data_IF_185337016410
#
_entry.id   IF_185337016410
#
_cell.length_a   1.000
_cell.length_b   1.000
_cell.length_c   1.000
_cell.angle_alpha   90.00
_cell.angle_beta   90.00
_cell.angle_gamma   90.00
#
_symmetry.space_group_name_H-M   'P 1'
#
loop_
_entity.id
_entity.type
_entity.pdbx_description
1 polymer ?
#
# COMPACT_ATOMS: atom_id res chain seq x y z
N UNK A 1 -11.55 -11.62 0.21
CA UNK A 1 -11.31 -12.75 -0.27
C UNK A 1 -11.99 -12.92 -1.27
N UNK A 2 -11.32 -13.99 -2.65
CA UNK A 2 -12.11 -13.70 -3.73
C UNK A 2 -13.45 -15.03 -3.47
N UNK A 3 -14.27 -15.03 -4.09
CA UNK A 3 -15.21 -16.04 -4.46
C UNK A 3 -14.60 -17.56 -4.49
N UNK A 4 -15.22 -18.58 -4.09
CA UNK A 4 -14.54 -20.32 -4.60
C UNK A 4 -14.46 -20.78 -6.12
N UNK A 5 -15.86 -19.64 -6.87
CA UNK A 5 -16.06 -19.72 -7.88
C UNK A 5 -14.53 -18.92 -8.80
N UNK A 6 -14.04 -18.05 -8.33
CA UNK A 6 -12.98 -17.21 -8.86
C UNK A 6 -12.09 -18.03 -8.86
N UNK A 7 -11.69 -18.60 -7.44
CA UNK A 7 -10.53 -19.54 -7.34
C UNK A 7 -10.49 -21.05 -8.75
N UNK A 8 -11.25 -21.21 -8.26
CA UNK A 8 -11.78 -22.64 -9.16
C UNK A 8 -11.25 -22.18 -10.52
N UNK A 9 -11.35 -20.65 -11.11
CA UNK A 9 -10.66 -20.77 -12.62
C UNK A 9 -9.51 -20.68 -12.48
N UNK A 10 -8.27 -20.50 -11.49
CA UNK A 10 -7.31 -20.08 -11.72
C UNK A 10 -6.76 -22.25 -11.52
N UNK A 11 -7.73 -23.23 -11.45
CA UNK A 11 -7.63 -24.18 -11.02
C UNK A 11 -7.87 -25.29 -12.05
N UNK A 12 -9.09 -24.87 -12.82
CA UNK A 12 -9.26 -25.60 -13.90
C UNK A 12 -9.45 -25.15 -15.12
N UNK A 13 -9.57 -23.72 -15.64
CA UNK A 13 -9.26 -23.07 -16.43
C UNK A 13 -8.32 -22.35 -16.94
N UNK A 14 -7.12 -22.33 -16.06
CA UNK A 14 -6.13 -21.63 -16.59
C UNK A 14 -5.48 -22.08 -17.99
N UNK A 15 -6.22 -23.65 -18.42
CA UNK A 15 -5.09 -23.75 -19.82
C UNK A 15 -5.72 -23.47 -20.53
N UNK A 16 -6.84 -22.61 -20.75
CA UNK A 16 -7.56 -22.15 -21.99
C UNK A 16 -8.21 -21.06 -21.33
N UNK A 17 -6.95 -19.76 -21.41
CA UNK A 17 -7.38 -17.95 -21.31
C UNK A 17 -8.41 -17.62 -21.96
N UNK A 18 -8.80 -17.95 -23.06
CA UNK A 18 -10.28 -17.41 -23.20
C UNK A 18 -11.27 -17.54 -23.10
N UNK A 19 -11.17 -18.87 -22.03
CA UNK A 19 -12.43 -19.33 -21.39
C UNK A 19 -12.14 -18.66 -20.25
N UNK A 20 -10.96 -18.84 -19.65
CA UNK A 20 -10.76 -17.96 -18.10
C UNK A 20 -11.25 -16.71 -18.27
N UNK A 21 -10.99 -15.59 -18.93
CA UNK A 21 -10.98 -14.29 -19.40
C UNK A 21 -12.28 -14.01 -19.72
N UNK A 22 -13.27 -14.92 -20.53
CA UNK A 22 -14.70 -14.80 -20.40
C UNK A 22 -15.60 -14.75 -19.26
N UNK A 23 -14.83 -15.93 -18.78
CA UNK A 23 -15.58 -16.40 -17.09
C UNK A 23 -15.28 -15.30 -16.18
N UNK A 24 -14.02 -14.62 -16.02
CA UNK A 24 -14.01 -13.67 -15.71
C UNK A 24 -14.70 -12.67 -15.55
N UNK A 25 -14.65 -11.82 -16.85
CA UNK A 25 -15.32 -10.75 -17.35
C UNK A 25 -17.05 -11.54 -17.10
N UNK A 26 -17.15 -12.18 -16.92
CA UNK A 26 -18.86 -11.85 -17.00
C UNK A 26 -19.00 -12.53 -15.51
N UNK A 27 -18.20 -13.05 -14.20
CA UNK A 27 -18.74 -13.09 -13.41
C UNK A 27 -18.36 -11.55 -12.21
N UNK A 28 -17.62 -10.86 -12.63
CA UNK A 28 -17.10 -9.37 -12.18
C UNK A 28 -18.42 -8.57 -13.02
N UNK A 29 -18.75 -8.66 -14.12
CA UNK A 29 -20.06 -7.52 -14.99
C UNK A 29 -19.08 -6.92 -15.70
N UNK A 30 -17.65 -7.20 -15.85
CA UNK A 30 -16.84 -5.91 -16.76
C UNK A 30 -16.19 -6.55 -17.90
N UNK A 31 -16.84 -5.84 -19.00
CA UNK A 31 -15.82 -5.78 -20.14
C UNK A 31 -14.04 -5.81 -20.24
N UNK A 32 -13.61 -6.76 -20.47
CA UNK A 32 -12.10 -6.53 -20.73
C UNK A 32 -11.69 -6.13 -21.88
N UNK A 33 -11.15 -4.99 -22.29
CA UNK A 33 -10.43 -4.74 -23.33
C UNK A 33 -9.14 -4.85 -23.69
N UNK A 34 -8.70 -5.63 -24.76
CA UNK A 34 -7.25 -6.08 -24.68
C UNK A 34 -6.12 -4.82 -25.24
N UNK A 35 -5.49 -5.16 -23.94
CA UNK A 35 -4.51 -3.54 -24.32
C UNK A 35 -5.13 -2.21 -23.39
N UNK A 36 -6.47 -2.35 -22.93
CA UNK A 36 -6.70 -1.12 -22.21
C UNK A 36 -7.64 -1.57 -20.87
N UNK A 37 -7.35 -2.64 -20.05
CA UNK A 37 -7.48 -3.05 -18.96
C UNK A 37 -6.53 -3.71 -18.67
N UNK A 38 -6.91 -3.49 -16.90
CA UNK A 38 -5.68 -3.77 -15.81
C UNK A 38 -6.84 -4.72 -14.65
N UNK A 39 -5.67 -5.91 -14.85
CA UNK A 39 -6.20 -7.05 -13.59
C UNK A 39 -5.37 -7.08 -12.16
N UNK A 40 -6.51 -6.79 -11.33
CA UNK A 40 -5.50 -6.46 -9.79
C UNK A 40 -5.46 -8.01 -9.40
N UNK A 41 -4.46 -8.52 -8.79
CA UNK A 41 -4.14 -9.50 -7.97
C UNK A 41 -4.28 -8.95 -6.02
N UNK A 42 -5.27 -8.19 -5.38
CA UNK A 42 -5.10 -8.18 -3.89
C UNK A 42 -4.94 -9.09 -3.06
N UNK A 43 -3.36 -8.99 -2.82
CA UNK A 43 -3.27 -9.89 -1.50
C UNK A 43 -2.85 -11.13 -2.11
N UNK A 44 -2.12 -11.26 -3.35
CA UNK A 44 -1.51 -12.49 -4.07
C UNK A 44 -0.90 -13.24 -3.17
N UNK A 45 -0.14 -12.87 -1.96
CA UNK A 45 0.21 -14.27 -1.59
C UNK A 45 -0.54 -14.58 -0.42
N UNK A 46 -1.98 -14.82 -0.29
CA UNK A 46 -3.01 -15.54 0.19
C UNK A 46 -3.89 -16.10 -0.65
N UNK A 47 -3.17 -16.72 -2.00
CA UNK A 47 -3.57 -17.60 -3.34
C UNK A 47 -2.27 -17.98 -4.06
N UNK A 48 -0.99 -18.38 -3.70
CA UNK A 48 -0.04 -19.18 -4.18
C UNK A 48 -0.43 -19.10 -6.10
N UNK A 49 -1.17 -20.10 -6.46
CA UNK A 49 -1.42 -20.57 -7.69
C UNK A 49 -2.04 -19.13 -8.33
N UNK A 50 -2.46 -18.40 -7.92
CA UNK A 50 -2.63 -16.79 -9.05
C UNK A 50 -1.11 -16.46 -9.53
N UNK A 51 -0.29 -16.04 -8.52
CA UNK A 51 1.13 -15.68 -8.35
C UNK A 51 1.85 -16.47 -9.84
N UNK A 52 1.81 -17.36 -9.76
CA UNK A 52 2.67 -18.97 -10.18
C UNK A 52 2.22 -18.88 -11.71
N UNK A 53 0.76 -18.19 -11.74
CA UNK A 53 0.02 -18.07 -13.51
C UNK A 53 0.65 -16.72 -13.84
N UNK A 54 0.85 -15.60 -13.39
CA UNK A 54 1.49 -14.61 -13.95
C UNK A 54 1.89 -14.31 -15.08
N UNK A 55 3.20 -15.29 -14.96
CA UNK A 55 4.04 -15.75 -16.60
C UNK A 55 3.64 -16.02 -17.91
N UNK A 56 2.47 -17.04 -17.52
CA UNK A 56 1.74 -16.96 -18.61
C UNK A 56 0.46 -16.12 -18.86
N UNK A 57 0.02 -15.32 -17.82
CA UNK A 57 -0.72 -14.18 -18.18
C UNK A 57 -0.47 -13.18 -18.98
N UNK A 58 1.02 -12.83 -18.50
CA UNK A 58 1.83 -11.83 -18.98
C UNK A 58 2.12 -12.19 -20.61
N UNK A 59 2.75 -13.65 -20.64
CA UNK A 59 3.33 -13.99 -21.63
C UNK A 59 1.38 -13.93 -23.11
N UNK A 60 0.93 -14.14 -22.62
CA UNK A 60 -0.46 -13.91 -23.51
C UNK A 60 -0.73 -12.45 -23.84
N UNK A 61 -0.79 -11.51 -23.07
CA UNK A 61 -0.10 -10.19 -23.45
C UNK A 61 -1.24 -9.35 -23.90
N UNK A 62 -2.79 -10.09 -23.34
CA UNK A 62 -4.08 -9.26 -23.84
C UNK A 62 -4.13 -8.05 -22.75
N UNK A 63 -3.50 -8.29 -21.37
CA UNK A 63 -4.06 -7.51 -20.34
C UNK A 63 -2.81 -7.04 -19.72
N UNK A 64 -3.32 -6.01 -18.43
CA UNK A 64 -1.49 -5.68 -17.77
C UNK A 64 -2.01 -6.15 -16.56
N UNK A 65 -1.35 -6.58 -15.79
CA UNK A 65 -1.69 -7.44 -14.50
C UNK A 65 -0.86 -6.46 -13.28
N UNK A 66 -1.70 -5.95 -11.71
CA UNK A 66 -1.01 -5.48 -10.84
C UNK A 66 -1.12 -6.48 -9.94
N UNK A 67 -0.27 -6.74 -9.11
CA UNK A 67 -0.23 -7.36 -7.46
C UNK A 67 -0.03 -6.44 -6.34
N UNK A 68 -1.18 -6.64 -5.56
CA UNK A 68 -0.60 -6.26 -3.92
C UNK A 68 -0.01 -7.05 -3.17
N UNK A 69 0.89 -6.81 -2.08
CA UNK A 69 0.59 -8.07 -0.75
C UNK A 69 1.81 -7.11 0.30
N UNK A 70 1.53 -7.58 1.38
CA UNK A 70 2.40 -6.84 2.54
C UNK A 70 4.02 -7.60 2.47
N UNK A 71 4.77 -6.79 2.47
CA UNK A 71 6.32 -6.78 2.28
C UNK A 71 6.71 -8.30 3.51
N UNK A 72 6.10 -8.53 4.66
CA UNK A 72 6.26 -9.22 5.34
C UNK A 72 5.97 -10.34 5.05
N UNK A 73 4.24 -10.77 4.47
CA UNK A 73 4.16 -12.07 4.00
C UNK A 73 4.54 -12.39 2.65
N UNK A 74 4.87 -11.72 2.16
CA UNK A 74 5.31 -12.34 0.86
C UNK A 74 6.58 -12.60 1.17
N UNK A 75 7.52 -12.44 1.81
CA UNK A 75 8.87 -12.91 2.22
C UNK A 75 8.48 -14.14 2.86
N UNK A 76 7.83 -14.95 3.95
CA UNK A 76 7.26 -15.90 4.47
C UNK A 76 6.92 -17.14 3.92
N UNK A 77 5.87 -16.71 2.76
CA UNK A 77 5.06 -17.32 1.86
C UNK A 77 6.05 -18.23 0.74
N UNK A 78 6.99 -17.58 0.44
CA UNK A 78 8.14 -17.84 -0.79
C UNK A 78 8.05 -19.42 -0.46
N UNK A 79 9.00 -20.31 0.28
CA UNK A 79 9.20 -21.14 0.58
C UNK A 79 8.92 -22.39 -0.31
N UNK A 80 7.61 -22.42 -1.18
CA UNK A 80 7.30 -23.31 -2.13
C UNK A 80 7.03 -22.63 -3.45
N UNK A 81 7.11 -21.36 -3.91
CA UNK A 81 6.83 -21.18 -5.10
C UNK A 81 7.71 -20.70 -5.52
N UNK A 82 7.36 -20.65 -6.79
CA UNK A 82 8.74 -20.23 -8.32
C UNK A 82 8.18 -18.76 -8.54
N UNK A 83 9.28 -18.01 -8.40
CA UNK A 83 8.77 -16.48 -8.44
C UNK A 83 8.58 -16.15 -9.46
N UNK A 84 7.62 -15.57 -10.06
CA UNK A 84 8.23 -15.26 -11.71
C UNK A 84 8.92 -13.78 -12.28
N UNK A 85 9.91 -14.12 -13.24
CA UNK A 85 10.72 -13.72 -13.70
C UNK A 85 10.19 -11.96 -14.32
N UNK A 86 8.73 -11.81 -14.60
CA UNK A 86 7.62 -10.89 -14.52
C UNK A 86 7.53 -9.95 -14.13
N UNK A 87 7.91 -10.07 -12.90
CA UNK A 87 7.31 -8.83 -11.93
C UNK A 87 7.97 -8.00 -11.78
N UNK A 88 7.50 -6.93 -11.87
CA UNK A 88 8.69 -5.41 -11.19
C UNK A 88 8.18 -5.33 -9.64
N UNK A 89 8.71 -4.81 -8.74
CA UNK A 89 8.45 -4.37 -7.53
C UNK A 89 8.71 -2.61 -7.13
N UNK A 90 7.34 -2.33 -6.51
CA UNK A 90 7.34 -1.12 -6.41
C UNK A 90 6.88 -0.91 -4.71
N UNK A 91 7.54 -0.51 -3.81
CA UNK A 91 7.58 0.20 -2.51
C UNK A 91 6.70 1.22 -2.24
N UNK A 92 5.79 0.88 -1.58
CA UNK A 92 4.86 1.69 -1.30
C UNK A 92 5.28 2.42 0.28
N UNK A 93 5.49 3.69 0.66
CA UNK A 93 5.58 4.00 1.94
C UNK A 93 4.25 4.92 1.67
N UNK A 94 3.99 5.56 3.41
CA UNK A 94 3.25 6.37 3.73
C UNK A 94 3.42 7.57 3.07
N UNK A 95 2.17 8.70 3.30
CA UNK A 95 2.40 9.83 2.25
C UNK A 95 3.42 11.10 2.97
N UNK A 96 4.48 11.73 2.22
CA UNK A 96 4.96 12.60 2.59
C UNK A 96 4.43 13.95 2.89
N UNK A 97 5.76 14.44 3.04
CA UNK A 97 5.07 16.25 3.47
C UNK A 97 4.24 16.65 2.11
N UNK A 98 4.64 16.64 1.28
CA UNK A 98 4.31 17.21 -0.24
C UNK A 98 2.68 16.81 -0.63
N UNK A 99 2.59 14.87 -0.36
CA UNK A 99 1.57 14.22 -0.98
C UNK A 99 0.69 14.72 0.60
N UNK A 100 0.85 14.78 1.59
CA UNK A 100 -0.02 15.47 2.79
C UNK A 100 -0.53 16.75 2.52
N UNK A 101 0.15 17.27 1.76
CA UNK A 101 -0.47 18.85 1.42
C UNK A 101 -1.18 18.95 0.27
N UNK A 102 -0.71 17.93 -0.53
CA UNK A 102 -1.78 17.78 -1.97
C UNK A 102 -2.99 17.35 -1.56
N UNK A 103 -3.21 16.21 -0.49
CA UNK A 103 -4.33 15.77 0.17
C UNK A 103 -5.30 17.30 1.09
N UNK A 104 -4.59 17.83 1.54
CA UNK A 104 -5.16 18.97 1.70
C UNK A 104 -5.43 20.18 1.06
N UNK A 105 -5.08 19.74 -0.41
CA UNK A 105 -5.52 20.62 -1.85
C UNK A 105 -4.44 21.89 -2.02
N UNK A 106 -3.33 21.19 -1.39
CA UNK A 106 -2.27 22.50 -1.42
C UNK A 106 -1.08 21.93 -2.36
N UNK A 107 -1.50 22.66 -3.69
CA UNK A 107 -0.32 21.79 -4.84
C UNK A 107 0.52 22.73 -4.95
N UNK A 108 0.84 24.32 -4.33
CA UNK A 108 1.72 25.39 -4.77
C UNK A 108 2.62 25.56 -3.72
N UNK A 109 2.36 24.90 -2.75
CA UNK A 109 3.22 25.43 -1.49
C UNK A 109 4.70 24.79 -1.63
N UNK A 110 4.70 23.48 -2.28
CA UNK A 110 6.25 22.51 -2.37
C UNK A 110 7.02 23.02 -3.86
N UNK A 111 6.20 23.61 -4.64
CA UNK A 111 6.93 23.36 -5.70
C UNK A 111 7.17 25.24 -5.31
N UNK A 112 6.78 26.30 -4.54
CA UNK A 112 7.44 27.38 -4.32
C UNK A 112 9.00 27.30 -3.29
N UNK A 113 8.47 26.37 -2.53
CA UNK A 113 9.68 25.69 -1.45
C UNK A 113 10.55 25.50 -2.01
N UNK A 114 10.77 24.51 -2.92
CA UNK A 114 11.85 23.66 -3.48
C UNK A 114 12.62 24.76 -4.71
N UNK A 115 11.75 25.78 -5.46
CA UNK A 115 12.29 26.68 -5.76
C UNK A 115 13.11 27.71 -5.14
N UNK A 116 13.08 28.03 -3.79
CA UNK A 116 13.24 29.00 -3.01
C UNK A 116 14.74 28.50 -2.40
N UNK A 117 14.60 26.91 -2.50
CA UNK A 117 15.66 26.17 -1.56
C UNK A 117 16.54 25.79 -2.94
N UNK A 118 16.50 25.45 -4.31
CA UNK A 118 17.23 25.44 -5.01
C UNK A 118 17.69 26.84 -5.62
N UNK A 119 17.55 28.34 -5.68
CA UNK A 119 18.14 29.43 -5.34
C UNK A 119 18.56 30.34 -4.31
N UNK A 120 18.41 29.60 -3.23
CA UNK A 120 19.15 29.36 -1.61
C UNK A 120 18.02 30.96 -1.67
N UNK A 121 16.93 31.54 -2.01
CA UNK A 121 16.37 32.91 -1.48
C UNK A 121 15.69 32.04 -0.17
N UNK A 122 15.04 33.26 0.45
CA UNK A 122 14.41 32.69 1.64
C UNK A 122 13.17 32.69 1.52
N UNK A 123 11.90 32.50 1.72
CA UNK A 123 10.22 31.64 1.57
C UNK A 123 9.81 33.42 1.49
N UNK A 124 10.40 33.98 2.75
CA UNK A 124 9.71 35.03 3.33
C UNK A 124 9.13 34.92 4.68
N UNK A 125 9.12 35.83 5.64
CA UNK A 125 8.73 35.05 7.33
C UNK A 125 7.30 34.54 7.42
N UNK A 126 6.24 35.18 6.50
CA UNK A 126 4.70 34.94 6.34
C UNK A 126 4.44 33.06 5.88
N UNK A 127 5.41 33.34 4.38
CA UNK A 127 4.95 32.04 4.14
C UNK A 127 5.97 31.24 5.14
N UNK A 128 7.12 30.92 5.47
CA UNK A 128 7.92 30.42 6.33
C UNK A 128 6.87 29.90 7.24
N UNK A 129 6.18 30.80 8.29
CA UNK A 129 6.02 30.14 8.87
C UNK A 129 4.40 29.39 8.74
N UNK A 130 3.76 29.83 7.82
CA UNK A 130 2.19 29.45 7.17
C UNK A 130 2.97 27.02 6.92
N UNK A 131 4.47 27.42 6.18
CA UNK A 131 4.76 25.90 5.69
C UNK A 131 5.82 24.97 7.13
N UNK A 132 5.65 26.04 7.95
CA UNK A 132 6.01 25.58 9.52
C UNK A 132 4.67 24.57 10.12
N UNK A 133 3.95 25.45 10.07
CA UNK A 133 2.69 25.19 11.05
C UNK A 133 2.11 24.09 9.82
N UNK A 134 2.09 23.88 8.74
CA UNK A 134 1.59 22.80 7.76
C UNK A 134 2.36 21.50 8.23
N UNK A 135 3.81 21.70 8.14
CA UNK A 135 5.29 20.78 8.72
C UNK A 135 4.57 20.08 10.08
N UNK A 136 4.54 21.07 11.05
CA UNK A 136 4.05 20.42 12.31
C UNK A 136 2.73 19.75 12.30
N UNK A 137 1.74 19.89 11.72
CA UNK A 137 0.74 19.26 11.55
C UNK A 137 1.06 18.14 10.81
N UNK A 138 1.40 18.05 10.19
CA UNK A 138 2.03 16.65 9.30
C UNK A 138 2.79 15.97 10.45
N UNK A 139 3.61 16.11 10.88
CA UNK A 139 4.47 15.42 12.24
C UNK A 139 3.43 15.00 12.88
N UNK A 140 2.25 15.35 13.68
CA UNK A 140 1.20 14.90 14.50
C UNK A 140 0.15 13.94 13.57
N UNK A 141 -0.03 14.68 12.61
CA UNK A 141 -0.69 13.49 11.74
C UNK A 141 -0.21 12.22 11.09
N UNK A 142 0.89 12.02 11.03
CA UNK A 142 1.72 11.32 10.28
C UNK A 142 1.33 11.15 8.32
N UNK A 143 2.07 10.32 7.60
CA UNK A 143 1.99 10.17 6.25
C UNK A 143 0.89 8.71 6.26
N UNK A 144 0.45 8.56 7.36
CA UNK A 144 -0.60 7.12 7.10
C UNK A 144 -1.72 7.27 6.57
N UNK A 145 -2.29 6.83 4.99
CA UNK A 145 -3.32 7.67 4.19
C UNK A 145 -4.89 7.26 5.48
N UNK A 146 -4.58 6.66 6.21
CA UNK A 146 -6.40 6.26 7.11
C UNK A 146 -6.10 7.27 8.05
N UNK A 147 -5.03 7.66 8.51
CA UNK A 147 -4.49 8.60 9.63
C UNK A 147 -4.77 10.29 8.98
N UNK A 148 -4.23 10.35 7.79
CA UNK A 148 -4.75 12.26 6.81
C UNK A 148 -6.12 11.48 6.42
N UNK A 149 -6.54 10.88 5.81
CA UNK A 149 -8.24 10.65 6.05
C UNK A 149 -9.23 10.49 7.03
N UNK A 150 -8.56 10.69 8.11
CA UNK A 150 -9.87 11.74 9.55
C UNK A 150 -9.01 12.86 9.48
N UNK A 151 -7.90 12.96 9.78
CA UNK A 151 -7.77 14.57 9.70
C UNK A 151 -8.63 15.19 8.32
N UNK A 152 -8.49 15.09 7.31
CA UNK A 152 -9.26 15.45 6.32
C UNK A 152 -10.73 15.99 6.90
N UNK A 153 -11.72 15.14 7.64
CA UNK A 153 -12.87 15.25 7.36
C UNK A 153 -13.75 16.14 8.76
N UNK A 154 -12.66 15.96 9.90
CA UNK A 154 -12.99 17.34 10.91
C UNK A 154 -12.04 17.75 11.47
N UNK A 155 -10.65 17.92 11.12
CA UNK A 155 -9.39 18.54 11.25
C UNK A 155 -9.21 18.31 12.93
N UNK A 156 -9.86 17.49 13.17
CA UNK A 156 -9.67 16.71 14.65
C UNK A 156 -8.34 15.63 14.98
N UNK A 157 -7.57 16.52 16.01
CA UNK A 157 -6.31 15.15 16.21
C UNK A 157 -6.92 14.14 17.57
N UNK A 158 -7.98 13.98 17.78
CA UNK A 158 -8.29 13.00 18.82
C UNK A 158 -8.80 12.05 17.59
N UNK A 159 -9.35 12.13 16.85
CA UNK A 159 -9.94 11.08 15.86
C UNK A 159 -8.27 10.18 15.12
N UNK A 160 -7.72 11.21 14.70
CA UNK A 160 -6.22 10.76 14.16
C UNK A 160 -5.65 9.62 14.90
N UNK A 161 -5.50 10.28 16.60
CA UNK A 161 -5.06 9.59 17.31
C UNK A 161 -5.77 8.34 17.81
N UNK A 162 -6.75 8.12 17.48
CA UNK A 162 -7.58 6.90 17.96
C UNK A 162 -7.74 5.83 16.64
N UNK A 163 -7.33 6.32 15.44
CA UNK A 163 -7.00 5.66 14.11
C UNK A 163 -5.32 5.25 14.09
N UNK A 164 -4.50 5.79 14.67
CA UNK A 164 -3.25 5.49 14.89
C UNK A 164 -3.43 4.44 16.08
N UNK A 165 -3.88 4.13 16.91
CA UNK A 165 -3.92 3.60 18.01
C UNK A 165 -4.45 1.70 17.31
N UNK A 166 -5.16 1.95 16.95
CA UNK A 166 -5.59 1.01 15.85
C UNK A 166 -4.98 0.57 14.60
N UNK A 167 -4.11 1.32 14.27
CA UNK A 167 -3.00 0.44 13.01
C UNK A 167 -2.02 -0.02 14.26
N UNK A 168 -1.65 0.83 15.21
CA UNK A 168 -0.63 0.24 15.76
C UNK A 168 -1.42 -1.65 16.10
N UNK A 169 -2.04 -1.49 16.65
CA UNK A 169 -3.26 -2.66 17.24
C UNK A 169 -2.94 -3.55 16.50
N UNK A 170 -3.32 -3.28 15.10
CA UNK A 170 -3.57 -4.06 13.69
C UNK A 170 -1.55 -4.95 13.93
N UNK A 171 -0.79 -3.75 13.49
CA UNK A 171 0.62 -4.29 13.30
C UNK A 171 0.95 -5.64 14.55
N UNK A 172 0.70 -5.07 15.95
CA UNK A 172 0.94 -6.15 17.07
C UNK A 172 0.05 -7.47 16.60
N UNK A 173 -1.11 -7.04 16.48
CA UNK A 173 -2.10 -8.64 16.02
C UNK A 173 -0.95 -9.71 14.69
N UNK A 174 -0.84 -8.84 14.26
CA UNK A 174 -0.36 -9.42 12.98
C UNK A 174 1.23 -9.60 13.40
N UNK A 175 2.26 -9.64 13.74
CA UNK A 175 3.72 -9.99 14.36
C UNK A 175 3.26 -11.10 15.29
N UNK A 176 2.31 -11.79 16.03
CA UNK A 176 2.26 -12.92 16.57
C UNK A 176 1.50 -13.88 15.54
N UNK A 177 1.40 -13.36 14.46
CA UNK A 177 1.37 -14.66 13.03
C UNK A 177 2.58 -14.72 12.28
N UNK A 178 3.49 -13.86 12.33
CA UNK A 178 5.03 -13.69 11.68
C UNK A 178 5.73 -14.18 12.48
N UNK A 179 5.99 -13.96 13.93
CA UNK A 179 7.14 -14.43 14.70
C UNK A 179 6.45 -15.94 15.85
N UNK A 180 6.38 -17.02 14.87
CA UNK A 180 5.67 -18.11 15.40
C UNK A 180 6.88 -18.59 15.98
N UNK A 181 7.11 -19.03 17.52
CA UNK A 181 8.27 -18.90 18.64
C UNK A 181 9.37 -18.06 19.33
N UNK A 182 9.05 -16.56 19.32
CA UNK A 182 9.45 -15.48 19.08
C UNK A 182 8.58 -14.48 19.43
N UNK A 183 7.36 -14.38 19.31
CA UNK A 183 6.18 -13.09 19.30
C UNK A 183 6.95 -12.21 20.26
N UNK A 184 6.74 -12.69 21.97
CA UNK A 184 6.93 -12.17 22.60
C UNK A 184 8.64 -11.06 23.07
N UNK A 185 9.60 -11.74 22.11
CA UNK A 185 11.14 -11.38 21.91
C UNK A 185 10.14 -9.83 20.81
N UNK A 186 9.64 -9.58 19.58
CA UNK A 186 9.28 -9.06 18.94
C UNK A 186 8.57 -8.00 19.47
N UNK A 187 7.79 -7.92 19.89
CA UNK A 187 6.16 -7.80 20.56
C UNK A 187 7.19 -6.86 21.50
N UNK A 188 7.99 -7.15 22.14
CA UNK A 188 9.09 -6.28 23.00
C UNK A 188 9.80 -5.47 22.60
N UNK A 189 10.37 -5.59 21.27
CA UNK A 189 11.48 -4.74 21.20
C UNK A 189 10.05 -3.65 20.47
N UNK A 190 9.17 -3.68 20.08
CA UNK A 190 7.95 -2.93 19.23
C UNK A 190 8.06 -1.74 20.10
N UNK A 191 7.47 -2.21 20.97
CA UNK A 191 7.12 -1.34 22.27
C UNK A 191 8.26 -1.06 23.07
N UNK A 192 9.09 -1.36 22.85
CA UNK A 192 10.17 -0.84 22.96
C UNK A 192 10.89 0.51 22.43
N UNK A 193 10.86 0.73 21.03
CA UNK A 193 10.71 1.63 20.23
C UNK A 193 10.36 2.96 20.19
N UNK A 194 8.95 3.77 21.11
CA UNK A 194 8.90 4.90 21.48
C UNK A 194 10.03 5.18 22.18
N UNK A 195 10.19 4.56 23.27
CA UNK A 195 11.05 4.52 24.77
C UNK A 195 12.44 5.06 24.05
N UNK A 196 13.13 4.43 23.08
CA UNK A 196 14.20 4.57 21.98
C UNK A 196 14.41 5.67 21.42
N UNK A 197 13.44 6.41 20.74
CA UNK A 197 12.77 7.63 20.11
C UNK A 197 13.40 8.80 21.31
N UNK A 198 12.56 8.79 22.67
CA UNK A 198 12.72 9.69 23.47
C UNK A 198 13.94 10.20 24.44
N UNK A 199 15.03 9.43 23.74
CA UNK A 199 16.69 9.96 24.16
C UNK A 199 17.00 11.04 23.24
#
# INVERSE_FOLDING_TARGET
NAPVEILDLFKYDSSNLDLFFAKLSAFYSTLLHKRSSVIIFDEVQQYPRARQLIKYLVEDGRYDYIETGSLIRIRKNVQDIIIPSEEEHVEMFPLDLEEFLWALGDFATMPLVRSCFNNRTPLGQTLHRKVMNDFRQYVIVGGMPQAVLAYLRNKEFESVDAVKRQIITLYRNDVSKFAAGYEDKVIAVFDGIPGQLSK
#
